data_IF_322664817234
#
_entry.id   IF_322664817234
#
_cell.length_a   1.000
_cell.length_b   1.000
_cell.length_c   1.000
_cell.angle_alpha   90.00
_cell.angle_beta   90.00
_cell.angle_gamma   90.00
#
_symmetry.space_group_name_H-M   'P 1'
#
loop_
_entity.id
_entity.type
_entity.pdbx_description
1 polymer ?
#
# COMPACT_ATOMS: atom_id res chain seq x y z
N UNK A 1 7.25 10.98 14.39
CA UNK A 1 7.18 10.09 13.46
C UNK A 1 6.16 10.16 12.23
N UNK A 2 7.13 9.51 10.73
CA UNK A 2 6.56 9.92 9.56
C UNK A 2 6.54 8.31 9.09
N UNK A 3 5.75 7.95 8.84
CA UNK A 3 5.42 6.78 7.94
C UNK A 3 4.84 7.24 6.19
N UNK A 4 5.68 6.68 5.13
CA UNK A 4 5.53 6.93 3.94
C UNK A 4 5.05 5.44 2.93
N UNK A 5 4.51 5.06 2.60
CA UNK A 5 3.76 3.87 1.93
C UNK A 5 2.40 4.00 1.16
N UNK A 6 2.57 2.91 0.40
CA UNK A 6 1.59 2.57 -0.44
C UNK A 6 0.93 1.29 -0.10
N UNK A 7 0.22 0.34 0.21
CA UNK A 7 -0.72 -1.01 0.69
C UNK A 7 -1.14 -1.08 -0.44
N UNK A 8 -1.51 -0.62 -1.83
CA UNK A 8 -1.69 -1.05 -2.56
C UNK A 8 -0.33 -1.95 -3.83
N UNK A 9 0.76 -1.56 -3.06
CA UNK A 9 1.79 -1.96 -4.10
C UNK A 9 2.17 -3.21 -3.40
N UNK A 10 3.81 -3.51 -3.26
CA UNK A 10 4.11 -5.09 -3.02
C UNK A 10 4.47 -4.67 -1.77
N UNK A 11 3.67 -5.77 -0.75
CA UNK A 11 4.43 -5.91 0.75
C UNK A 11 5.42 -6.44 1.08
N UNK A 12 6.23 -7.03 2.00
CA UNK A 12 7.42 -7.46 2.36
C UNK A 12 7.50 -8.77 2.14
N UNK A 13 8.93 -9.22 1.44
CA UNK A 13 9.08 -10.24 0.99
C UNK A 13 9.17 -10.59 2.08
N UNK A 14 8.53 -12.22 2.31
CA UNK A 14 8.93 -13.25 3.74
C UNK A 14 8.51 -14.47 2.88
N UNK A 15 10.42 -15.12 3.04
CA UNK A 15 10.11 -16.69 2.27
C UNK A 15 9.68 -17.68 2.92
N UNK A 16 9.44 -16.96 4.58
CA UNK A 16 9.07 -18.17 5.64
C UNK A 16 7.61 -18.32 5.20
N UNK A 17 7.22 -18.83 4.63
CA UNK A 17 5.76 -19.11 4.77
C UNK A 17 4.82 -19.17 5.98
N UNK A 18 5.74 -20.27 6.88
CA UNK A 18 4.90 -20.33 8.44
C UNK A 18 5.11 -18.36 9.29
N UNK A 19 5.93 -17.66 9.05
CA UNK A 19 6.10 -16.73 9.08
C UNK A 19 5.32 -15.75 8.50
N UNK A 20 5.18 -15.44 7.52
CA UNK A 20 4.10 -14.71 6.74
C UNK A 20 2.85 -15.09 7.18
N UNK A 21 1.94 -16.21 7.73
CA UNK A 21 0.77 -16.48 7.81
C UNK A 21 0.42 -16.24 9.71
N UNK A 22 1.78 -16.11 10.21
CA UNK A 22 1.67 -15.61 11.58
C UNK A 22 1.75 -14.48 11.48
N UNK A 23 1.60 -13.30 10.52
CA UNK A 23 1.70 -12.13 10.24
C UNK A 23 2.88 -11.01 10.28
N UNK A 24 3.72 -12.05 10.05
CA UNK A 24 5.25 -11.07 9.95
C UNK A 24 5.43 -10.34 8.01
N UNK A 25 4.13 -10.71 7.04
CA UNK A 25 3.98 -9.66 6.02
C UNK A 25 3.12 -8.63 6.43
N UNK A 26 2.62 -8.31 7.14
CA UNK A 26 2.01 -7.21 7.42
C UNK A 26 3.19 -6.12 8.24
N UNK A 27 2.99 -5.09 7.28
CA UNK A 27 3.69 -4.00 7.25
C UNK A 27 3.23 -2.93 8.69
N UNK A 28 4.17 -2.36 9.35
CA UNK A 28 3.95 -1.23 10.64
C UNK A 28 2.48 -0.70 10.16
N UNK A 29 2.87 0.01 8.80
CA UNK A 29 2.02 1.33 8.29
C UNK A 29 0.73 0.28 7.99
N UNK A 30 0.02 -0.43 7.05
CA UNK A 30 -1.29 -1.62 7.26
C UNK A 30 -1.66 -2.03 8.84
N UNK A 31 -0.81 -2.24 9.39
CA UNK A 31 -1.11 -2.37 11.19
C UNK A 31 -2.16 -1.29 11.36
N UNK A 32 -1.52 0.00 11.50
CA UNK A 32 -1.55 1.41 12.03
C UNK A 32 -3.02 1.33 11.49
N UNK A 33 -3.13 1.42 9.96
CA UNK A 33 -4.33 1.59 9.05
C UNK A 33 -5.67 1.04 9.50
N UNK A 34 -5.21 -0.89 9.71
CA UNK A 34 -6.39 -1.65 10.34
C UNK A 34 -6.33 -1.21 11.71
N UNK A 35 -5.82 -0.35 12.45
CA UNK A 35 -5.98 0.16 13.90
C UNK A 35 -6.90 1.53 13.66
N UNK A 36 -7.19 1.77 13.12
CA UNK A 36 -7.80 2.84 12.29
C UNK A 36 -7.36 4.54 12.35
N UNK A 37 -5.77 4.49 11.79
CA UNK A 37 -5.10 5.98 11.35
C UNK A 37 -5.27 5.84 10.19
N UNK A 38 -6.07 6.77 9.67
CA UNK A 38 -6.34 7.11 7.85
C UNK A 38 -5.13 7.76 7.77
N UNK A 39 -4.41 6.93 6.54
CA UNK A 39 -3.61 7.97 5.58
C UNK A 39 -3.91 8.89 5.16
N UNK A 40 -2.56 10.26 4.85
CA UNK A 40 -3.20 11.18 4.41
C UNK A 40 -3.03 10.79 2.64
N UNK A 41 -3.82 10.61 1.54
CA UNK A 41 -3.53 10.15 0.52
C UNK A 41 -3.36 11.40 -1.07
N UNK A 42 -2.23 11.50 -1.10
CA UNK A 42 -1.60 12.15 -2.49
C UNK A 42 -2.34 11.67 -3.59
N UNK A 43 -2.92 12.84 -4.17
CA UNK A 43 -4.25 12.49 -4.97
C UNK A 43 -3.61 12.99 -6.49
N UNK A 44 -2.51 13.70 -6.46
CA UNK A 44 -2.35 14.26 -8.11
C UNK A 44 -0.88 13.17 -8.55
N UNK A 45 -0.68 12.46 -9.45
CA UNK A 45 -0.07 11.86 -10.05
C UNK A 45 1.04 12.54 -11.36
N UNK A 46 2.19 12.59 -11.22
CA UNK A 46 2.87 13.75 -12.44
C UNK A 46 3.83 12.29 -13.54
N UNK A 47 3.91 11.19 -12.94
CA UNK A 47 4.69 10.43 -14.00
C UNK A 47 4.08 9.94 -15.40
N UNK A 48 3.04 9.31 -15.17
CA UNK A 48 2.36 8.76 -16.61
C UNK A 48 1.10 9.52 -17.07
N UNK A 49 1.28 9.17 -18.84
CA UNK A 49 0.51 9.95 -19.53
C UNK A 49 -1.13 9.45 -19.00
N UNK A 50 -2.29 10.33 -19.11
CA UNK A 50 -3.44 9.86 -18.60
C UNK A 50 -4.20 8.47 -19.22
N UNK A 51 -3.83 8.30 -20.46
CA UNK A 51 -4.37 7.12 -20.43
C UNK A 51 -3.84 5.81 -20.29
N UNK A 52 -2.72 6.01 -19.70
CA UNK A 52 -1.93 4.50 -18.73
C UNK A 52 -1.98 5.03 -17.27
N UNK A 53 -2.24 6.25 -17.23
CA UNK A 53 -3.03 5.99 -15.32
C UNK A 53 -4.67 5.85 -15.13
N UNK A 54 -5.33 5.67 -16.17
CA UNK A 54 -6.77 5.32 -16.02
C UNK A 54 -6.88 4.15 -15.08
N UNK A 55 -6.63 2.95 -15.94
CA UNK A 55 -6.77 1.65 -15.45
C UNK A 55 -6.00 1.36 -14.06
N UNK A 56 -5.04 1.78 -13.31
CA UNK A 56 -4.48 1.92 -11.68
C UNK A 56 -4.89 2.66 -11.04
N UNK A 57 -5.70 3.56 -11.49
CA UNK A 57 -6.49 4.55 -10.68
C UNK A 57 -7.82 4.17 -9.74
N UNK A 58 -8.31 3.66 -11.93
CA UNK A 58 -9.55 2.86 -10.80
C UNK A 58 -9.82 1.71 -10.55
N UNK A 59 -9.05 0.92 -10.65
CA UNK A 59 -8.66 -0.71 -9.75
C UNK A 59 -8.23 -0.29 -8.59
N UNK A 60 -7.46 0.72 -8.21
CA UNK A 60 -6.75 0.34 -7.07
C UNK A 60 -6.85 1.29 -6.03
N UNK A 61 -7.03 2.83 -6.11
CA UNK A 61 -7.14 3.89 -5.54
C UNK A 61 -8.53 4.79 -5.85
N UNK A 62 -9.64 4.54 -6.01
CA UNK A 62 -11.15 5.00 -6.37
C UNK A 62 -10.89 6.57 -5.78
#
# INVERSE_FOLDING_TARGET
>A
LILVGDHCQLGPVVMSKKAAKAGLSQSLFERLVVLGIRPIRLQVQYRMHPALSAFPSNIFYE
#
